data_IF_451614702467
#
_entry.id   IF_451614702467
#
_cell.length_a   1.000
_cell.length_b   1.000
_cell.length_c   1.000
_cell.angle_alpha   90.00
_cell.angle_beta   90.00
_cell.angle_gamma   90.00
#
_symmetry.space_group_name_H-M   'P 1'
#
loop_
_entity.id
_entity.type
_entity.pdbx_description
1 polymer ?
#
# COMPACT_ATOMS: atom_id res chain seq x y z
N UNK A 1 -21.89 2.81 -7.39
CA UNK A 1 -22.03 2.07 -5.91
C UNK A 1 -22.52 3.25 -4.83
N UNK A 2 -22.67 4.35 -4.73
CA UNK A 2 -22.66 5.57 -3.57
C UNK A 2 -24.18 5.37 -3.01
N UNK A 3 -24.90 4.84 -4.14
CA UNK A 3 -26.64 4.59 -4.03
C UNK A 3 -26.83 3.58 -2.80
N UNK A 4 -25.86 2.65 -2.81
CA UNK A 4 -26.28 1.47 -1.96
C UNK A 4 -25.41 1.36 -0.76
N UNK A 5 -25.35 2.64 -0.25
CA UNK A 5 -24.13 2.89 0.85
C UNK A 5 -25.51 3.37 1.80
N UNK A 6 -24.90 2.79 3.11
CA UNK A 6 -25.60 3.74 4.40
C UNK A 6 -25.37 5.13 4.21
N UNK A 7 -26.36 6.49 4.52
CA UNK A 7 -26.05 7.68 4.32
C UNK A 7 -24.51 8.27 5.19
N UNK A 8 -24.64 7.87 6.65
CA UNK A 8 -23.34 8.08 7.00
C UNK A 8 -22.04 8.18 6.35
N UNK A 9 -22.27 7.11 5.32
CA UNK A 9 -20.84 6.88 4.47
C UNK A 9 -21.01 7.86 2.94
N UNK A 10 -21.85 7.85 2.74
CA UNK A 10 -22.32 8.84 1.77
C UNK A 10 -21.85 10.49 1.97
N UNK A 11 -21.98 10.45 2.92
CA UNK A 11 -21.17 12.25 3.88
C UNK A 11 -19.79 12.06 3.67
N UNK A 12 -18.98 11.09 4.28
CA UNK A 12 -17.55 11.18 4.37
C UNK A 12 -17.35 11.27 2.89
N UNK A 13 -17.68 10.14 2.38
CA UNK A 13 -17.26 10.21 0.82
C UNK A 13 -17.45 11.55 -0.06
N UNK A 14 -18.48 12.26 0.06
CA UNK A 14 -18.77 13.72 -0.04
C UNK A 14 -17.50 14.57 0.52
N UNK A 15 -17.53 14.57 1.44
CA UNK A 15 -16.19 15.48 1.97
C UNK A 15 -14.74 15.01 1.51
N UNK A 16 -15.03 14.34 0.91
CA UNK A 16 -13.74 13.90 0.63
C UNK A 16 -13.18 13.87 -0.87
N UNK A 17 -14.28 13.67 -1.86
CA UNK A 17 -14.40 14.14 -2.84
C UNK A 17 -14.35 15.97 -3.19
N UNK A 18 -14.94 16.61 -2.15
CA UNK A 18 -14.35 18.14 -2.35
C UNK A 18 -13.08 18.26 -2.03
N UNK A 19 -12.26 17.36 -0.92
CA UNK A 19 -10.74 17.55 -0.51
C UNK A 19 -9.94 17.05 -0.85
N UNK A 20 -9.96 16.11 -1.30
CA UNK A 20 -8.90 15.68 -2.19
C UNK A 20 -9.17 15.49 -3.77
N UNK A 21 -9.90 16.53 -4.43
CA UNK A 21 -10.36 16.44 -5.81
C UNK A 21 -10.57 15.34 -6.66
N UNK A 22 -11.70 14.80 -6.02
CA UNK A 22 -11.60 13.48 -6.57
C UNK A 22 -12.87 13.50 -8.38
N UNK A 23 -13.72 14.94 -7.74
CA UNK A 23 -14.19 15.36 -8.95
C UNK A 23 -13.44 15.67 -10.14
N UNK A 24 -12.21 15.88 -10.12
CA UNK A 24 -11.52 16.36 -11.04
C UNK A 24 -10.14 15.31 -12.03
N UNK A 25 -9.47 15.11 -12.69
CA UNK A 25 -8.43 14.42 -13.14
C UNK A 25 -7.27 14.70 -12.17
N UNK A 26 -6.18 13.48 -12.16
CA UNK A 26 -5.04 13.62 -11.03
C UNK A 26 -4.34 14.75 -11.27
N UNK A 27 -3.89 14.97 -12.80
CA UNK A 27 -3.13 15.58 -13.20
C UNK A 27 -3.58 17.16 -13.00
N UNK A 28 -5.00 17.86 -12.71
CA UNK A 28 -5.14 18.90 -12.70
C UNK A 28 -5.40 19.45 -11.46
N UNK A 29 -5.68 18.11 -10.46
CA UNK A 29 -5.97 18.64 -9.09
C UNK A 29 -4.23 18.86 -8.65
N UNK A 30 -3.13 17.35 -9.35
CA UNK A 30 -1.81 18.13 -8.47
C UNK A 30 -1.09 19.62 -9.08
N UNK A 31 -1.59 19.89 -10.43
CA UNK A 31 -0.97 21.00 -10.59
C UNK A 31 -1.54 22.03 -10.38
N UNK A 32 -2.87 22.63 -9.87
CA UNK A 32 -3.09 23.34 -9.27
C UNK A 32 -2.59 23.43 -7.77
N UNK A 33 -1.87 21.99 -7.35
CA UNK A 33 -1.44 21.90 -5.90
C UNK A 33 0.06 22.57 -6.01
N UNK A 34 1.06 22.55 -7.51
CA UNK A 34 2.11 22.50 -7.67
C UNK A 34 2.09 24.22 -7.67
N UNK A 35 0.98 24.84 -8.60
CA UNK A 35 1.08 26.30 -8.37
C UNK A 35 0.98 27.01 -7.33
N UNK A 36 0.44 26.18 -6.48
CA UNK A 36 -0.09 26.84 -4.91
C UNK A 36 1.01 26.91 -4.17
N UNK A 37 2.11 25.68 -4.09
CA UNK A 37 2.58 25.21 -2.96
C UNK A 37 3.84 25.15 -3.36
N UNK A 38 4.25 25.28 -4.70
CA UNK A 38 5.97 24.61 -4.99
C UNK A 38 6.74 26.04 -4.76
N UNK A 39 6.39 27.66 -4.60
CA UNK A 39 6.92 28.78 -4.52
C UNK A 39 7.50 28.17 -3.45
N UNK A 40 6.72 27.76 -1.88
CA UNK A 40 7.39 27.39 -0.43
C UNK A 40 8.59 26.11 -0.57
N UNK A 41 8.02 25.00 -1.18
CA UNK A 41 8.53 23.71 -1.34
C UNK A 41 9.49 23.92 -1.75
N UNK A 42 10.19 24.71 -2.77
CA UNK A 42 11.31 24.99 -3.89
C UNK A 42 12.01 26.04 -3.13
N UNK A 43 11.52 26.92 -2.27
CA UNK A 43 11.95 27.26 -1.66
C UNK A 43 12.62 27.15 -0.10
N UNK A 44 11.75 28.03 0.95
CA UNK A 44 12.24 27.83 2.52
C UNK A 44 12.38 26.26 3.00
N UNK A 45 11.45 25.53 2.03
CA UNK A 45 11.24 24.22 2.99
C UNK A 45 11.73 22.59 1.91
N UNK A 46 12.80 23.17 1.03
CA UNK A 46 13.64 23.09 0.01
C UNK A 46 14.35 21.68 0.80
N UNK A 47 14.31 20.56 0.78
CA UNK A 47 15.52 19.44 1.06
C UNK A 47 17.00 20.17 1.63
N UNK A 48 17.14 20.91 2.39
CA UNK A 48 18.86 21.28 2.58
C UNK A 48 19.94 20.23 3.04
N UNK A 49 21.07 20.15 2.17
CA UNK A 49 21.95 19.12 2.20
C UNK A 49 21.95 17.85 0.96
N UNK A 50 21.43 18.01 0.38
CA UNK A 50 21.66 16.33 -0.61
C UNK A 50 21.67 17.13 -2.02
N UNK A 51 22.97 16.48 -2.73
CA UNK A 51 23.34 16.98 -4.19
C UNK A 51 22.18 17.00 -5.34
N UNK A 52 21.07 17.38 -5.14
CA UNK A 52 19.93 16.84 -6.14
C UNK A 52 20.01 17.97 -7.40
N UNK A 53 19.42 17.20 -8.59
CA UNK A 53 19.23 18.45 -9.34
C UNK A 53 17.76 19.03 -9.17
N UNK A 54 18.25 19.90 -10.07
CA UNK A 54 16.59 20.58 -9.98
C UNK A 54 14.90 19.61 -10.02
N UNK A 55 15.21 19.12 -11.11
CA UNK A 55 14.38 18.01 -11.78
C UNK A 55 13.68 16.91 -10.54
N UNK A 56 14.48 16.80 -9.33
CA UNK A 56 14.75 16.16 -8.56
C UNK A 56 14.03 16.44 -7.22
N UNK A 57 14.41 17.58 -7.40
CA UNK A 57 13.72 18.35 -6.37
C UNK A 57 12.49 18.99 -6.42
N UNK A 58 12.36 19.06 -7.85
CA UNK A 58 10.71 18.98 -8.24
C UNK A 58 9.77 17.66 -8.33
N UNK A 59 10.80 16.62 -8.14
CA UNK A 59 10.10 15.16 -8.32
C UNK A 59 9.72 14.80 -6.89
N UNK A 60 10.13 15.53 -5.73
CA UNK A 60 10.06 15.23 -4.34
C UNK A 60 9.01 16.20 -4.25
N UNK A 61 9.25 17.22 -4.38
CA UNK A 61 8.29 18.79 -3.82
C UNK A 61 6.69 17.99 -4.41
N UNK A 62 6.54 17.20 -5.82
CA UNK A 62 5.40 16.72 -6.46
C UNK A 62 4.87 15.56 -5.52
N UNK A 63 5.88 14.73 -5.39
CA UNK A 63 6.16 13.73 -4.70
C UNK A 63 4.71 13.75 -3.04
N UNK A 64 5.46 14.91 -2.59
CA UNK A 64 4.87 15.52 -1.35
C UNK A 64 3.59 16.26 -1.50
N UNK A 65 3.21 16.39 -2.64
CA UNK A 65 1.52 16.46 -3.12
C UNK A 65 0.63 15.46 -2.95
N UNK A 66 1.05 14.43 -3.64
CA UNK A 66 1.12 13.31 -4.13
C UNK A 66 1.23 12.30 -2.95
N UNK A 67 2.05 12.35 -2.06
CA UNK A 67 2.25 11.31 -0.99
C UNK A 67 1.60 11.24 -0.35
N UNK A 68 1.27 10.01 0.51
CA UNK A 68 0.50 9.65 1.53
C UNK A 68 -1.27 8.52 1.81
N UNK A 69 -1.96 8.83 2.60
CA UNK A 69 -3.51 8.80 2.32
C UNK A 69 -4.31 9.52 1.70
N UNK A 70 -4.41 10.80 1.22
CA UNK A 70 -5.35 11.26 0.23
C UNK A 70 -5.14 10.97 -1.09
N UNK A 71 -3.85 10.53 -1.80
CA UNK A 71 -3.84 9.75 -2.73
C UNK A 71 -4.38 8.89 -2.69
N UNK A 72 -4.65 8.02 -1.96
CA UNK A 72 -5.47 6.78 -1.84
C UNK A 72 -6.79 6.50 -1.68
N UNK A 73 -7.11 7.62 -0.48
CA UNK A 73 -8.79 7.96 -0.34
C UNK A 73 -9.18 8.64 -1.54
N UNK A 74 -8.57 9.19 -2.62
CA UNK A 74 -9.03 9.81 -3.73
C UNK A 74 -9.43 8.96 -4.62
N UNK A 75 -8.63 7.56 -4.54
CA UNK A 75 -9.03 6.71 -5.53
C UNK A 75 -10.48 5.37 -4.72
N UNK A 76 -10.38 5.74 -3.93
CA UNK A 76 -11.55 4.96 -2.83
C UNK A 76 -12.63 5.91 -3.17
N UNK A 77 -12.72 7.11 -3.44
CA UNK A 77 -14.05 7.99 -3.77
C UNK A 77 -14.07 8.10 -5.39
N UNK A 78 -13.06 7.95 -6.00
CA UNK A 78 -13.84 7.26 -7.20
C UNK A 78 -14.18 6.17 -8.01
N UNK A 79 -13.46 5.10 -7.21
CA UNK A 79 -14.24 4.02 -7.09
C UNK A 79 -15.58 3.90 -6.66
N UNK A 80 -15.87 4.16 -5.63
CA UNK A 80 -17.39 4.55 -4.94
C UNK A 80 -18.05 5.00 -6.01
N UNK A 81 -18.22 7.28 -6.56
CA UNK A 81 -18.78 7.47 -7.21
C UNK A 81 -18.93 7.51 -8.44
N UNK A 82 -17.86 7.04 -9.20
CA UNK A 82 -17.96 6.83 -10.64
C UNK A 82 -17.94 5.06 -10.89
N UNK A 83 -17.64 4.24 -10.24
CA UNK A 83 -17.70 2.77 -10.61
C UNK A 83 -16.27 2.36 -10.99
N UNK A 84 -15.11 3.44 -10.47
CA UNK A 84 -13.88 3.13 -11.34
C UNK A 84 -12.99 2.33 -10.88
N UNK A 85 -12.25 1.37 -10.62
CA UNK A 85 -12.06 0.08 -10.04
C UNK A 85 -10.28 0.47 -10.76
N UNK A 86 -9.89 0.98 -11.55
CA UNK A 86 -8.74 1.30 -12.12
C UNK A 86 -8.25 2.65 -11.34
N UNK A 87 -8.50 3.28 -10.59
CA UNK A 87 -8.62 4.64 -9.94
C UNK A 87 -8.18 4.37 -8.91
N UNK A 88 -8.75 2.80 -7.79
CA UNK A 88 -8.68 2.60 -7.12
C UNK A 88 -6.91 1.65 -6.99
N UNK A 89 -6.49 1.34 -7.80
CA UNK A 89 -5.91 0.50 -8.00
C UNK A 89 -4.40 0.96 -8.42
N UNK A 90 -4.53 1.85 -9.35
CA UNK A 90 -3.71 3.65 -9.58
C UNK A 90 -3.78 4.00 -8.35
N UNK A 91 -4.45 4.39 -7.12
CA UNK A 91 -3.81 5.12 -6.45
C UNK A 91 -3.18 4.23 -5.34
N UNK A 92 -3.24 2.64 -4.99
CA UNK A 92 -3.04 2.01 -4.06
C UNK A 92 -1.35 2.04 -4.61
N UNK A 93 -1.46 1.77 -5.92
CA UNK A 93 0.02 1.50 -6.67
C UNK A 93 0.94 2.29 -6.57
N UNK A 94 0.59 3.73 -7.14
CA UNK A 94 1.64 4.88 -6.85
C UNK A 94 1.50 5.56 -5.59
N UNK A 95 0.50 5.46 -4.08
CA UNK A 95 0.66 5.47 -3.09
C UNK A 95 1.89 4.44 -2.70
N UNK A 96 2.01 3.26 -2.94
CA UNK A 96 3.27 2.29 -2.27
C UNK A 96 4.38 2.63 -2.72
N UNK A 97 4.23 2.89 -4.01
CA UNK A 97 5.74 3.21 -5.16
C UNK A 97 6.64 4.49 -4.15
N UNK A 98 5.40 5.71 -3.76
CA UNK A 98 5.69 7.18 -3.43
C UNK A 98 6.16 6.47 -1.97
N UNK A 99 5.83 6.05 -1.28
CA UNK A 99 5.88 5.58 -0.11
C UNK A 99 7.27 4.64 0.00
N UNK A 100 7.60 3.81 -0.66
CA UNK A 100 8.57 2.72 -0.45
C UNK A 100 9.48 3.15 -1.57
N UNK A 101 9.35 4.05 -2.45
CA UNK A 101 10.78 4.98 -3.40
C UNK A 101 11.92 5.25 -2.55
N UNK A 102 11.83 6.03 -1.14
CA UNK A 102 13.19 6.33 -0.13
C UNK A 102 13.44 5.27 0.13
N UNK A 103 12.99 4.11 0.07
CA UNK A 103 13.60 3.10 1.03
C UNK A 103 12.36 3.47 2.39
N UNK A 104 12.35 2.62 3.92
CA UNK A 104 11.56 2.93 4.83
C UNK A 104 11.89 3.27 6.02
N UNK A 105 12.98 4.30 6.16
CA UNK A 105 14.35 4.03 6.87
C UNK A 105 13.56 5.86 7.64
N UNK A 106 13.46 5.77 8.54
CA UNK A 106 13.62 7.07 9.48
C UNK A 106 15.00 8.01 9.69
N UNK A 107 14.52 9.23 10.42
CA UNK A 107 16.04 9.92 10.81
C UNK A 107 16.96 9.68 11.52
N UNK A 108 16.46 8.39 12.13
CA UNK A 108 17.81 7.29 12.80
C UNK A 108 18.05 6.16 12.02
N UNK A 109 17.85 6.15 10.56
CA UNK A 109 18.48 5.15 9.59
C UNK A 109 17.76 3.85 9.96
N UNK A 110 16.32 3.86 10.48
CA UNK A 110 15.64 2.69 11.27
C UNK A 110 14.67 2.14 9.84
N UNK A 111 14.31 0.70 10.03
CA UNK A 111 13.48 0.52 9.01
C UNK A 111 12.00 0.64 9.77
N UNK A 112 11.08 1.84 9.10
CA UNK A 112 9.90 1.62 9.28
C UNK A 112 9.02 0.63 9.11
N UNK A 113 8.69 0.18 9.89
CA UNK A 113 7.62 -1.00 9.70
C UNK A 113 6.07 -0.60 8.62
N UNK A 114 5.70 -0.81 7.43
CA UNK A 114 4.50 -0.27 7.00
C UNK A 114 3.38 -1.19 6.63
N UNK A 115 3.37 -2.67 7.03
CA UNK A 115 2.94 -3.90 6.96
C UNK A 115 1.70 -3.72 6.06
N UNK A 116 0.59 -2.78 6.97
CA UNK A 116 -0.47 -2.54 6.63
C UNK A 116 -1.02 -1.72 4.94
N UNK A 117 0.31 -0.87 5.14
CA UNK A 117 0.46 -0.51 3.56
C UNK A 117 1.25 -1.13 2.44
N UNK A 118 1.56 -2.05 2.89
CA UNK A 118 2.33 -3.31 1.82
C UNK A 118 0.63 -4.14 1.30
N UNK A 119 0.34 -4.63 2.51
CA UNK A 119 -0.86 -4.95 1.65
C UNK A 119 -2.00 -4.15 1.05
N UNK A 120 -2.18 -2.88 1.29
CA UNK A 120 -2.90 -2.12 0.46
C UNK A 120 -2.38 -1.92 -1.26
N UNK A 121 -1.10 -1.68 -0.83
CA UNK A 121 -0.46 -1.90 -2.16
C UNK A 121 -0.33 -3.12 -3.09
N UNK A 122 -0.44 -4.13 -2.35
CA UNK A 122 -0.47 -5.47 -3.29
C UNK A 122 -1.53 -5.42 -3.53
N UNK A 123 -2.62 -4.98 -3.09
CA UNK A 123 -4.33 -5.42 -3.64
C UNK A 123 -4.05 -4.66 -4.68
N UNK A 124 -3.06 -3.84 -5.51
CA UNK A 124 -3.72 -3.25 -7.36
C UNK A 124 -2.71 -4.15 -7.85
N UNK A 125 -2.03 -5.41 -7.46
CA UNK A 125 -1.57 -6.35 -8.11
C UNK A 125 0.43 -5.73 -8.57
N UNK A 126 0.64 -5.13 -7.49
CA UNK A 126 1.91 -4.48 -8.03
C UNK A 126 3.07 -4.85 -7.35
N UNK A 127 2.79 -6.30 -7.55
CA UNK A 127 4.24 -6.97 -7.21
C UNK A 127 5.19 -6.86 -7.09
N UNK A 128 5.82 -6.41 -8.52
CA UNK A 128 7.72 -6.13 -8.66
C UNK A 128 8.06 -4.94 -7.83
N UNK A 129 7.13 -4.11 -7.24
CA UNK A 129 7.37 -3.16 -6.25
C UNK A 129 7.67 -4.09 -4.98
N UNK A 130 7.21 -4.92 -4.63
CA UNK A 130 7.35 -5.67 -3.38
C UNK A 130 8.98 -6.87 -3.25
N UNK A 131 8.39 -7.43 -4.58
CA UNK A 131 9.97 -8.17 -5.30
C UNK A 131 11.08 -7.36 -4.43
N UNK A 132 11.50 -6.17 -5.46
CA UNK A 132 12.53 -5.48 -5.31
C UNK A 132 12.67 -4.52 -3.63
N UNK A 133 11.58 -4.31 -3.27
CA UNK A 133 11.85 -3.92 -1.96
C UNK A 133 12.43 -4.58 -0.94
N UNK A 134 12.12 -6.00 -1.31
CA UNK A 134 12.55 -7.46 -0.11
C UNK A 134 14.18 -7.72 -0.42
N UNK A 135 14.21 -7.35 -1.95
CA UNK A 135 15.77 -7.46 -2.50
C UNK A 135 16.92 -6.36 -1.80
N UNK A 136 16.05 -5.37 -1.05
CA UNK A 136 16.94 -4.52 -0.80
C UNK A 136 17.08 -3.81 0.91
N UNK A 137 15.56 -4.39 1.29
CA UNK A 137 15.17 -4.22 2.49
C UNK A 137 15.61 -5.34 3.84
N UNK A 138 15.99 -5.40 5.33
CA UNK A 138 16.18 -6.48 6.00
C UNK A 138 15.02 -7.27 5.76
N UNK A 139 15.54 -8.37 6.43
CA UNK A 139 14.12 -9.44 6.64
C UNK A 139 13.43 -8.85 8.16
N UNK A 140 13.60 -8.42 8.57
CA UNK A 140 12.83 -8.02 10.13
C UNK A 140 12.80 -6.32 10.10
N UNK A 141 12.00 -5.74 10.61
CA UNK A 141 12.14 -4.51 11.14
C UNK A 141 12.08 -4.50 12.47
N UNK A 142 13.08 -3.38 12.85
CA UNK A 142 13.58 -3.71 14.30
C UNK A 142 12.66 -2.28 15.19
N UNK A 143 12.29 -1.57 14.64
CA UNK A 143 11.32 -0.31 15.02
C UNK A 143 10.16 -1.11 14.60
N UNK A 144 8.75 0.13 15.59
CA UNK A 144 7.46 0.40 15.42
C UNK A 144 6.63 -0.52 16.09
N UNK A 145 5.74 -1.01 15.78
CA UNK A 145 4.50 -1.37 16.97
C UNK A 145 4.60 -2.76 16.20
N UNK A 146 4.94 -3.88 17.61
CA UNK A 146 5.28 -5.30 17.56
C UNK A 146 4.23 -6.18 16.36
N UNK A 147 2.93 -5.97 16.39
CA UNK A 147 1.44 -6.31 15.88
C UNK A 147 1.94 -5.92 13.94
N UNK A 148 2.60 -5.06 13.58
CA UNK A 148 3.70 -4.69 12.33
C UNK A 148 4.48 -5.34 11.93
N UNK A 149 5.49 -5.17 12.46
CA UNK A 149 6.98 -5.98 12.64
C UNK A 149 6.76 -6.90 12.37
N UNK A 150 6.22 -8.14 13.38
CA UNK A 150 5.37 -9.45 12.63
C UNK A 150 4.79 -9.50 11.54
N UNK A 151 3.62 -8.74 11.09
CA UNK A 151 2.86 -8.55 9.58
C UNK A 151 4.40 -8.62 8.34
N UNK A 152 5.01 -7.77 9.11
CA UNK A 152 6.02 -7.38 7.69
C UNK A 152 7.09 -8.42 7.88
N UNK A 153 7.59 -9.10 8.59
CA UNK A 153 8.36 -10.29 8.75
C UNK A 153 7.85 -11.45 7.92
N UNK A 154 6.56 -11.65 8.06
CA UNK A 154 5.38 -12.93 7.42
C UNK A 154 5.65 -12.33 6.01
N UNK A 155 5.20 -11.32 5.86
CA UNK A 155 4.60 -10.92 4.24
C UNK A 155 6.15 -10.66 3.29
N UNK A 156 7.46 -10.14 3.91
CA UNK A 156 8.57 -10.32 3.38
C UNK A 156 8.85 -11.44 3.39
N UNK A 157 8.73 -12.49 4.48
CA UNK A 157 8.91 -14.01 3.96
C UNK A 157 8.64 -14.61 3.03
N UNK A 158 7.10 -14.51 2.69
CA UNK A 158 6.51 -14.94 1.67
C UNK A 158 6.87 -14.48 0.16
N UNK A 159 7.10 -13.23 0.39
CA UNK A 159 7.91 -12.71 -0.75
C UNK A 159 9.36 -13.17 -1.34
N UNK A 160 9.94 -13.78 -0.50
CA UNK A 160 11.25 -13.96 -0.18
C UNK A 160 11.54 -15.92 -0.74
N UNK A 161 10.11 -16.19 -0.69
CA UNK A 161 10.23 -17.34 -0.82
C UNK A 161 10.57 -18.53 0.45
N UNK A 162 10.70 -17.65 1.26
CA UNK A 162 11.67 -18.32 2.91
C UNK A 162 10.59 -19.15 3.68
N UNK A 163 10.32 -20.09 3.52
CA UNK A 163 9.40 -20.73 4.49
C UNK A 163 9.79 -20.99 5.80
N UNK A 164 11.32 -20.75 5.96
CA UNK A 164 11.83 -20.89 7.44
C UNK A 164 11.54 -19.81 8.29
N UNK A 165 12.21 -18.49 7.29
CA UNK A 165 11.47 -16.75 7.88
C UNK A 165 9.72 -17.20 8.13
N UNK A 166 9.06 -17.28 7.52
CA UNK A 166 8.06 -17.89 7.85
C UNK A 166 7.02 -18.43 9.26
N UNK A 167 7.79 -19.54 9.07
CA UNK A 167 7.38 -20.40 9.88
C UNK A 167 7.92 -19.37 11.37
N UNK A 168 9.12 -18.82 11.48
CA UNK A 168 9.81 -18.39 12.67
C UNK A 168 8.62 -17.38 12.93
N UNK A 169 8.07 -16.03 11.89
CA UNK A 169 7.47 -15.21 11.82
C UNK A 169 6.08 -15.45 12.50
N UNK A 170 5.53 -16.86 12.53
CA UNK A 170 4.21 -17.46 12.40
C UNK A 170 4.24 -17.93 14.11
N UNK A 171 5.73 -18.89 14.49
CA UNK A 171 6.27 -19.09 15.88
C UNK A 171 6.01 -17.78 16.91
N UNK A 172 6.64 -16.74 15.92
CA UNK A 172 6.45 -15.76 17.38
C UNK A 172 5.41 -14.76 17.77
N UNK A 173 4.37 -14.80 16.80
CA UNK A 173 2.99 -14.36 16.62
C UNK A 173 2.26 -14.82 17.74
N UNK A 174 3.01 -16.46 17.68
CA UNK A 174 1.88 -17.42 18.39
C UNK A 174 2.36 -17.16 20.46
N UNK A 175 3.67 -16.89 20.19
CA UNK A 175 4.11 -16.17 21.87
C UNK A 175 3.73 -15.26 21.82
N UNK A 176 2.94 -14.48 20.97
CA UNK A 176 2.38 -12.75 21.61
C UNK A 176 0.52 -12.83 22.47
N UNK A 177 0.62 -12.79 23.75
CA UNK A 177 -0.23 -12.71 24.19
C UNK A 177 -1.67 -12.13 24.18
N UNK A 178 -2.01 -11.19 23.21
CA UNK A 178 -2.96 -10.52 23.49
C UNK A 178 -3.31 -9.75 21.84
N UNK A 179 -3.52 -10.77 20.94
CA UNK A 179 -3.31 -10.42 19.50
C UNK A 179 -4.73 -9.78 18.88
N UNK A 180 -4.64 -8.43 18.30
CA UNK A 180 -5.93 -8.43 17.84
C UNK A 180 -6.44 -9.45 16.74
N UNK A 181 -8.24 -9.29 16.80
CA UNK A 181 -8.99 -10.55 15.90
C UNK A 181 -7.91 -10.17 14.42
N UNK A 182 -8.03 -9.21 13.78
CA UNK A 182 -7.85 -9.02 12.91
C UNK A 182 -6.75 -9.32 12.16
N UNK A 183 -5.23 -9.29 13.00
CA UNK A 183 -3.67 -9.76 13.00
C UNK A 183 -4.02 -11.21 12.92
N UNK A 184 -5.10 -12.09 13.51
CA UNK A 184 -5.57 -13.42 13.95
C UNK A 184 -5.73 -14.35 12.65
N UNK A 185 -6.23 -12.99 11.84
CA UNK A 185 -6.80 -13.72 10.76
C UNK A 185 -6.18 -13.36 9.49
N UNK A 186 -5.20 -12.33 9.82
CA UNK A 186 -3.93 -12.44 8.46
C UNK A 186 -3.03 -13.76 8.95
N UNK A 187 -2.83 -13.51 10.44
CA UNK A 187 -2.03 -15.22 10.67
C UNK A 187 -2.21 -16.58 10.50
N UNK A 188 -3.68 -16.79 10.12
CA UNK A 188 -4.00 -18.13 9.89
C UNK A 188 -3.98 -18.18 8.47
N UNK A 189 -3.96 -17.02 7.40
CA UNK A 189 -3.79 -16.93 6.01
C UNK A 189 -2.60 -17.26 6.09
N UNK A 190 -1.76 -17.30 6.41
CA UNK A 190 -0.42 -17.17 6.18
C UNK A 190 0.26 -18.65 6.84
N UNK A 191 -0.34 -19.29 7.74
CA UNK A 191 0.02 -20.62 7.99
C UNK A 191 -0.71 -21.63 7.24
N UNK A 192 -2.23 -21.07 6.66
CA UNK A 192 -2.36 -22.03 5.51
C UNK A 192 -1.35 -22.07 4.41
N UNK A 193 -0.40 -20.69 4.22
CA UNK A 193 0.19 -20.87 3.17
C UNK A 193 1.69 -21.70 3.38
N UNK A 194 1.81 -21.43 4.93
CA UNK A 194 2.91 -22.55 4.91
C UNK A 194 2.53 -24.03 5.14
N UNK A 195 1.77 -23.96 5.32
CA UNK A 195 0.91 -25.69 5.29
C UNK A 195 0.58 -26.33 3.71
N UNK A 196 0.41 -25.12 3.19
CA UNK A 196 -0.13 -25.51 1.93
C UNK A 196 -1.16 -25.83 1.62
N UNK A 197 -1.93 -25.47 2.62
CA UNK A 197 -3.47 -26.12 2.72
C UNK A 197 -4.62 -24.77 1.99
N UNK A 198 -5.26 -24.88 1.16
CA UNK A 198 -6.14 -23.95 0.28
C UNK A 198 -7.31 -23.45 1.11
N UNK A 199 -7.71 -24.59 2.02
CA UNK A 199 -8.67 -24.38 2.87
C UNK A 199 -8.49 -23.92 3.91
N UNK A 200 -7.33 -23.74 4.53
CA UNK A 200 -7.19 -22.79 5.64
C UNK A 200 -6.95 -21.54 5.23
N UNK A 201 -6.29 -21.62 3.92
CA UNK A 201 -5.93 -19.85 3.36
C UNK A 201 -7.23 -18.95 2.96
N UNK A 202 -8.41 -20.26 2.54
CA UNK A 202 -9.56 -19.22 2.03
C UNK A 202 -10.05 -19.21 3.50
N UNK A 203 -10.34 -19.86 4.51
CA UNK A 203 -10.85 -19.62 5.52
C UNK A 203 -10.37 -18.49 6.62
N UNK A 204 -8.74 -18.23 6.45
CA UNK A 204 -7.85 -17.27 6.83
C UNK A 204 -8.65 -15.34 6.42
N UNK A 205 -8.55 -15.54 4.96
CA UNK A 205 -9.21 -14.44 3.84
C UNK A 205 -10.48 -14.27 4.00
N UNK A 206 -11.49 -15.21 4.32
CA UNK A 206 -12.93 -14.95 4.77
C UNK A 206 -13.34 -14.62 6.02
N UNK A 207 -12.66 -14.95 7.14
CA UNK A 207 -12.44 -14.24 8.63
C UNK A 207 -11.68 -12.47 8.69
N UNK A 208 -10.84 -12.88 7.52
CA UNK A 208 -10.40 -11.05 7.56
C UNK A 208 -11.36 -10.30 7.07
N UNK A 209 -12.06 -10.64 6.27
CA UNK A 209 -12.76 -9.78 5.23
C UNK A 209 -14.29 -9.22 6.70
N UNK A 210 -14.64 -10.50 7.24
CA UNK A 210 -15.70 -10.32 7.93
C UNK A 210 -15.39 -9.41 9.58
N UNK A 211 -14.20 -9.94 9.77
CA UNK A 211 -13.69 -8.93 10.82
C UNK A 211 -13.30 -7.54 10.48
N UNK A 212 -12.84 -7.14 9.44
CA UNK A 212 -12.52 -5.51 8.85
C UNK A 212 -13.10 -4.61 8.80
N UNK A 213 -14.98 -5.02 8.77
CA UNK A 213 -15.80 -4.10 9.17
C UNK A 213 -16.08 -3.97 10.43
N UNK A 214 -15.42 -4.49 11.41
CA UNK A 214 -15.51 -4.76 13.32
C UNK A 214 -14.52 -3.82 13.47
N UNK A 215 -13.62 -3.39 12.48
CA UNK A 215 -11.93 -2.75 13.32
C UNK A 215 -12.05 -1.15 13.44
N UNK A 216 -12.70 -0.83 14.76
CA UNK A 216 -13.09 0.60 15.11
C UNK A 216 -11.76 1.44 15.10
N UNK A 217 -10.72 1.27 14.75
CA UNK A 217 -9.41 1.96 14.57
C UNK A 217 -9.59 2.32 12.80
N UNK A 218 -9.42 1.65 12.34
CA UNK A 218 -10.08 2.12 10.58
C UNK A 218 -10.76 2.89 10.49
N UNK A 219 -10.12 3.87 9.29
CA UNK A 219 -11.47 4.86 9.03
C UNK A 219 -12.16 4.40 8.09
N UNK A 220 -13.33 5.02 8.50
CA UNK A 220 -14.61 4.24 8.53
C UNK A 220 -14.35 4.08 6.43
N UNK A 221 -14.01 4.53 6.04
CA UNK A 221 -13.68 4.24 4.13
C UNK A 221 -12.54 3.22 3.80
N UNK A 222 -11.95 3.10 4.65
CA UNK A 222 -11.34 1.55 4.58
C UNK A 222 -12.04 0.17 5.03
N UNK A 223 -13.19 0.66 5.91
CA UNK A 223 -13.71 -0.45 6.04
C UNK A 223 -14.94 -1.44 4.85
N UNK A 224 -15.26 -0.03 3.92
CA UNK A 224 -15.97 -0.08 2.88
C UNK A 224 -15.89 -0.72 1.68
N UNK A 225 -14.64 -0.65 1.19
CA UNK A 225 -13.86 -1.86 0.10
C UNK A 225 -12.10 -1.69 1.54
N UNK A 226 -12.09 -3.20 1.56
CA UNK A 226 -10.69 -3.52 2.52
C UNK A 226 -9.81 -3.93 1.68
N UNK A 227 -8.77 -3.07 1.69
CA UNK A 227 -7.47 -3.37 0.52
C UNK A 227 -6.48 -4.61 1.23
N UNK A 228 -6.51 -4.55 2.46
CA UNK A 228 -5.57 -5.05 3.53
C UNK A 228 -5.97 -7.00 2.34
N UNK A 229 -7.13 -7.61 3.19
CA UNK A 229 -7.48 -8.95 2.29
C UNK A 229 -7.22 -9.10 0.65
N UNK A 230 -7.42 -7.85 0.13
CA UNK A 230 -7.08 -8.04 -1.77
C UNK A 230 -5.17 -8.48 -1.72
N UNK A 231 -4.74 -7.03 -0.86
CA UNK A 231 -3.08 -7.64 -0.56
C UNK A 231 -2.98 -8.82 -0.50
N UNK A 232 -2.90 -9.37 0.95
CA UNK A 232 -3.35 -10.85 1.22
C UNK A 232 -3.96 -12.15 0.41
N UNK A 233 -4.86 -11.92 -0.28
CA UNK A 233 -4.90 -12.96 -1.46
C UNK A 233 -3.95 -12.99 -3.00
N UNK A 234 -3.48 -11.59 -3.26
CA UNK A 234 -2.45 -10.96 -4.51
C UNK A 234 -1.33 -12.17 -4.16
N UNK A 235 -0.84 -11.85 -2.32
CA UNK A 235 0.18 -12.20 -1.78
C UNK A 235 0.61 -13.98 -1.59
N UNK A 236 -0.87 -14.27 -1.47
CA UNK A 236 -0.68 -15.86 -1.60
C UNK A 236 -0.98 -16.25 -3.22
N UNK A 237 -1.66 -15.51 -4.21
CA UNK A 237 -1.46 -15.97 -5.49
C UNK A 237 -0.30 -16.07 -6.29
N UNK A 238 -0.11 -14.72 -5.49
CA UNK A 238 1.74 -15.17 -6.28
C UNK A 238 2.77 -15.68 -5.65
N UNK A 239 2.67 -16.56 -4.67
CA UNK A 239 3.39 -17.39 -4.13
C UNK A 239 3.17 -18.59 -5.08
N UNK A 240 1.70 -19.13 -4.81
CA UNK A 240 1.45 -19.92 -5.46
C UNK A 240 0.03 -20.15 -6.10
N UNK A 241 -0.68 -20.30 -7.18
CA UNK A 241 -2.23 -19.97 -7.56
C UNK A 241 -2.83 -21.59 -6.66
N UNK A 242 -2.53 -22.14 -6.92
CA UNK A 242 -3.23 -23.93 -6.21
C UNK A 242 -3.99 -22.65 -4.98
N UNK A 243 -3.27 -22.34 -3.93
CA UNK A 243 -3.44 -21.80 -2.50
C UNK A 243 -4.71 -20.66 -2.85
N UNK A 244 -5.00 -20.58 -3.37
CA UNK A 244 -6.44 -19.33 -3.94
C UNK A 244 -7.71 -20.49 -4.11
N UNK A 245 -7.28 -21.35 -4.39
CA UNK A 245 -8.43 -22.53 -5.34
C UNK A 245 -9.16 -22.34 -5.02
N UNK A 246 -9.77 -22.57 -3.63
CA UNK A 246 -11.18 -22.67 -2.44
C UNK A 246 -11.34 -21.13 -1.87
N UNK A 247 -10.68 -20.73 -2.46
CA UNK A 247 -11.32 -18.84 -2.21
C UNK A 247 -12.71 -18.70 -2.81
N UNK A 248 -13.71 -18.04 -2.61
CA UNK A 248 -14.41 -17.75 -3.87
C UNK A 248 -14.07 -15.98 -3.43
N UNK A 249 -13.44 -15.40 -4.88
CA UNK A 249 -13.97 -14.05 -5.14
C UNK A 249 -15.04 -13.46 -5.60
N UNK A 250 -15.99 -14.22 -5.81
CA UNK A 250 -17.43 -13.40 -6.58
C UNK A 250 -18.22 -13.22 -4.98
N UNK A 251 -18.04 -11.86 -4.82
CA UNK A 251 -17.99 -11.55 -3.41
C UNK A 251 -18.70 -9.95 -3.46
N UNK A 252 -19.62 -9.65 -2.67
CA UNK A 252 -20.07 -8.26 -2.16
C UNK A 252 -18.77 -6.97 -1.51
N UNK A 253 -18.78 -6.39 -1.22
CA UNK A 253 -18.45 -5.18 0.46
C UNK A 253 -18.15 -6.46 0.86
N UNK A 254 -17.11 -6.17 2.14
CA UNK A 254 -15.83 -5.13 1.68
C UNK A 254 -14.82 -5.81 0.44
N UNK A 255 -15.39 -7.02 0.51
CA UNK A 255 -14.26 -7.24 -0.90
C UNK A 255 -14.83 -6.41 -2.15
N UNK A 256 -14.00 -5.68 -2.54
CA UNK A 256 -14.39 -5.09 -3.87
C UNK A 256 -14.09 -6.15 -5.42
N UNK A 257 -15.21 -6.74 -5.71
CA UNK A 257 -15.34 -7.29 -7.01
C UNK A 257 -14.73 -6.39 -8.03
N UNK A 258 -14.96 -5.43 -8.19
CA UNK A 258 -14.43 -4.50 -9.19
C UNK A 258 -13.01 -4.53 -9.52
N UNK A 259 -12.48 -3.62 -8.43
CA UNK A 259 -10.67 -4.44 -8.07
C UNK A 259 -10.39 -5.77 -8.34
N UNK A 260 -10.97 -6.83 -8.07
CA UNK A 260 -10.37 -7.41 -8.04
C UNK A 260 -9.95 -8.07 -9.68
N UNK A 261 -12.05 -8.16 -10.59
CA UNK A 261 -11.16 -8.14 -11.96
C UNK A 261 -10.44 -7.25 -12.79
N UNK A 262 -10.90 -6.15 -12.22
CA UNK A 262 -9.70 -5.60 -12.85
C UNK A 262 -8.37 -5.90 -13.07
N UNK A 263 -7.67 -6.29 -12.10
CA UNK A 263 -6.34 -6.27 -11.05
C UNK A 263 -5.94 -7.98 -11.98
N UNK A 264 -7.06 -8.91 -12.20
CA UNK A 264 -6.77 -10.02 -12.96
C UNK A 264 -7.21 -9.62 -14.08
N UNK A 265 -7.69 -8.77 -14.96
CA UNK A 265 -7.60 -8.28 -16.23
C UNK A 265 -6.59 -7.28 -16.62
N UNK A 266 -5.36 -7.17 -15.77
CA UNK A 266 -4.61 -6.36 -16.28
C UNK A 266 -3.34 -6.99 -15.33
N UNK A 267 -2.83 -8.30 -15.21
CA UNK A 267 -1.96 -8.94 -14.70
C UNK A 267 -0.73 -8.85 -16.01
N UNK A 268 0.40 -8.50 -14.84
CA UNK A 268 1.75 -7.85 -15.85
C UNK A 268 1.88 -6.71 -16.08
N UNK A 269 0.85 -5.55 -16.05
CA UNK A 269 0.80 -4.01 -16.24
C UNK A 269 1.00 -3.56 -14.74
N UNK A 270 1.80 -2.49 -14.83
CA UNK A 270 2.03 -2.32 -13.47
C UNK A 270 1.26 -0.97 -13.26
N UNK A 271 0.03 -0.84 -12.74
CA UNK A 271 -0.80 -0.36 -12.30
C UNK A 271 -0.78 1.04 -11.15
N UNK A 272 -0.03 1.87 -12.13
CA UNK A 272 0.67 3.10 -11.41
C UNK A 272 0.03 4.32 -12.49
N UNK A 273 -0.24 5.79 -11.70
CA UNK A 273 -0.83 7.17 -12.25
C UNK A 273 0.64 7.33 -13.26
N UNK A 274 0.91 7.69 -14.39
CA UNK A 274 1.55 8.37 -15.91
C UNK A 274 1.20 9.79 -15.03
N UNK A 275 2.87 10.46 -14.78
CA UNK A 275 2.73 11.77 -13.86
C UNK A 275 3.31 12.58 -14.81
N UNK A 276 4.11 11.84 -16.23
CA UNK A 276 5.33 12.40 -16.67
C UNK A 276 5.02 13.92 -17.35
N UNK A 277 4.06 14.49 -17.27
CA UNK A 277 3.48 15.82 -17.34
C UNK A 277 3.53 16.59 -16.52
N UNK A 278 3.83 16.07 -14.79
CA UNK A 278 3.68 16.37 -13.94
C UNK A 278 5.37 17.07 -13.27
N UNK A 279 6.17 15.82 -13.78
CA UNK A 279 7.93 15.33 -13.27
C UNK A 279 8.32 14.41 -14.21
N UNK A 280 8.61 14.43 -14.93
CA UNK A 280 9.53 13.33 -16.05
C UNK A 280 9.90 12.64 -15.03
N UNK A 281 11.02 12.93 -14.07
CA UNK A 281 11.99 12.49 -12.76
C UNK A 281 11.23 11.59 -11.96
N UNK A 282 9.91 12.53 -11.62
CA UNK A 282 9.02 11.51 -10.76
C UNK A 282 8.41 10.29 -11.15
N UNK A 283 8.12 10.55 -12.44
CA UNK A 283 7.58 9.76 -13.58
C UNK A 283 8.68 8.08 -13.52
N UNK A 284 10.15 8.40 -13.91
CA UNK A 284 11.53 7.90 -13.70
C UNK A 284 11.39 7.20 -12.65
N UNK A 285 11.39 7.76 -11.08
CA UNK A 285 10.84 7.14 -10.02
C UNK A 285 10.03 6.36 -9.73
N UNK A 286 8.58 6.42 -10.37
CA UNK A 286 7.61 5.72 -10.08
C UNK A 286 8.34 4.08 -10.86
N UNK A 287 8.34 3.97 -12.09
CA UNK A 287 9.04 3.30 -12.50
C UNK A 287 10.51 2.26 -12.30
N UNK A 288 11.14 3.12 -12.47
CA UNK A 288 12.69 2.23 -11.67
C UNK A 288 12.43 2.29 -10.46
N UNK A 289 11.96 2.37 -9.62
CA UNK A 289 12.10 2.36 -8.50
C UNK A 289 13.22 2.23 -7.26
N UNK A 290 14.16 3.32 -7.36
CA UNK A 290 15.36 3.50 -7.13
C UNK A 290 15.19 3.57 -5.63
N UNK A 291 15.51 2.50 -4.73
CA UNK A 291 15.50 2.56 -3.03
C UNK A 291 16.93 3.06 -2.85
N UNK A 292 16.49 4.07 -1.61
CA UNK A 292 17.91 4.53 -1.07
C UNK A 292 19.35 3.87 -0.45
N UNK A 293 18.10 2.97 0.05
CA UNK A 293 19.82 1.24 -0.03
C UNK A 293 20.21 0.87 -0.94
N UNK A 294 20.14 1.29 -2.03
CA UNK A 294 20.71 0.61 -3.16
C UNK A 294 21.29 2.04 -3.77
N UNK A 295 21.31 3.24 -3.17
CA UNK A 295 22.07 4.10 -3.49
C UNK A 295 22.92 5.18 -2.30
N UNK A 296 23.22 4.33 -1.61
CA UNK A 296 24.01 4.71 0.10
C UNK A 296 23.89 5.81 0.13
N UNK A 297 22.44 6.55 0.04
CA UNK A 297 22.15 8.11 0.67
C UNK A 297 22.61 8.02 1.88
N UNK A 298 23.46 8.13 2.61
CA UNK A 298 23.85 8.54 3.38
C UNK A 298 22.83 10.22 3.86
N UNK A 299 21.67 10.30 4.88
CA UNK A 299 21.37 12.10 5.60
C UNK A 299 22.91 12.51 5.72
N UNK A 300 22.79 13.76 5.29
CA UNK A 300 23.83 14.81 5.86
C UNK A 300 23.74 14.32 7.10
N UNK A 301 25.15 13.77 8.27
CA UNK A 301 25.28 13.53 9.52
C UNK A 301 24.89 14.80 10.47
N UNK A 302 23.93 14.82 10.63
CA UNK A 302 23.28 16.12 11.92
C UNK A 302 24.69 16.52 12.68
N UNK A 303 25.30 17.71 11.42
CA UNK A 303 26.56 17.84 11.83
C UNK A 303 26.29 17.61 13.85
N UNK A 304 27.77 17.64 14.58
CA UNK A 304 27.67 18.12 15.87
C UNK A 304 27.94 19.34 16.56
#
# INVERSE_FOLDING_TARGET
MIDTLPKKYQRHIEVLVESYGAGQSLHDYISAKQEKHFPKLLGENRIRGVDWTEEQYIAHATQHLMGGYPLLERGYAKRILEDRPEELARSASTFGRLRYWWGTRDEENDFLCHANDMLRTLASGDIALFERYTAVTPAKARTGPWAEKLLHAGITAVISRDRTRLADAIAEYEAWKKPKMYITCMYATLQGLLDSDPVQVARGLDSFIETSRKISQLYDLFKYICLEPHGLYELCRWYDVALISEFNPDRSLPWDNGLYHWVRSNEGKCPHYDVKSLSPALQDWLVQLPFRDEHAHHWPDKGG
#
